data_IF_891945227531
#
_entry.id   IF_891945227531
#
_cell.length_a   1.000
_cell.length_b   1.000
_cell.length_c   1.000
_cell.angle_alpha   90.00
_cell.angle_beta   90.00
_cell.angle_gamma   90.00
#
_symmetry.space_group_name_H-M   'P 1'
#
loop_
_entity.id
_entity.type
_entity.pdbx_description
1 polymer ?
#
# COMPACT_ATOMS: atom_id res chain seq x y z
N UNK A 1 41.96 46.05 -15.98
CA UNK A 1 40.31 46.40 -16.06
C UNK A 1 40.53 47.29 -16.92
N UNK A 2 39.04 47.12 -18.09
CA UNK A 2 39.30 47.73 -19.57
C UNK A 2 38.76 48.85 -19.41
N UNK A 3 39.38 50.35 -19.65
CA UNK A 3 38.51 51.26 -19.51
C UNK A 3 37.33 51.70 -20.54
N UNK A 4 37.52 50.65 -21.72
CA UNK A 4 36.47 51.23 -22.96
C UNK A 4 36.51 49.37 -23.50
N UNK A 5 34.89 48.85 -23.88
CA UNK A 5 34.85 47.84 -24.27
C UNK A 5 36.10 47.32 -25.56
N UNK A 6 36.99 47.84 -25.59
CA UNK A 6 37.87 47.47 -26.82
C UNK A 6 38.24 46.07 -26.91
N UNK A 7 38.09 45.17 -28.27
CA UNK A 7 38.60 43.74 -28.18
C UNK A 7 37.33 43.23 -27.72
N UNK A 8 36.40 43.54 -26.70
CA UNK A 8 35.08 42.43 -26.48
C UNK A 8 34.20 42.38 -27.60
N UNK A 9 33.73 40.96 -27.85
CA UNK A 9 32.96 40.71 -29.49
C UNK A 9 31.79 40.02 -28.87
N UNK A 10 30.66 39.95 -29.72
CA UNK A 10 29.47 39.73 -29.51
C UNK A 10 29.10 38.10 -29.69
N UNK A 11 27.96 38.01 -29.72
CA UNK A 11 27.61 36.29 -29.81
C UNK A 11 28.05 35.97 -31.64
N UNK A 12 28.35 36.72 -32.26
CA UNK A 12 28.12 36.63 -33.61
C UNK A 12 29.47 37.53 -33.90
N UNK A 13 30.90 37.30 -33.06
CA UNK A 13 31.74 37.91 -33.32
C UNK A 13 32.26 39.02 -33.92
N UNK A 14 31.18 39.70 -33.53
CA UNK A 14 31.51 41.32 -33.91
C UNK A 14 31.92 42.20 -32.68
N UNK A 15 32.74 43.28 -33.17
CA UNK A 15 33.34 44.28 -31.90
C UNK A 15 31.99 44.82 -31.52
N UNK A 16 31.76 44.83 -30.46
CA UNK A 16 30.91 45.20 -29.21
C UNK A 16 31.27 46.80 -29.15
N UNK A 17 30.35 47.32 -29.12
CA UNK A 17 30.05 49.19 -28.82
C UNK A 17 31.26 49.50 -28.32
N UNK A 18 31.84 50.35 -28.18
CA UNK A 18 33.30 50.72 -28.03
C UNK A 18 32.20 51.44 -26.81
N UNK A 19 32.53 51.31 -25.59
CA UNK A 19 32.01 52.74 -24.68
C UNK A 19 32.38 52.09 -23.44
N UNK A 20 32.87 53.22 -22.55
CA UNK A 20 32.91 53.56 -20.83
C UNK A 20 31.49 53.65 -20.31
N UNK A 21 30.98 52.95 -19.63
CA UNK A 21 30.35 52.76 -18.30
C UNK A 21 30.43 52.39 -17.12
N UNK A 22 30.99 53.39 -16.43
CA UNK A 22 31.69 53.88 -14.92
C UNK A 22 30.11 54.12 -14.28
N UNK A 23 30.35 54.02 -12.77
CA UNK A 23 28.74 54.37 -11.97
C UNK A 23 28.30 55.74 -12.55
N UNK A 24 28.92 56.18 -12.86
CA UNK A 24 28.29 57.67 -12.85
C UNK A 24 28.76 58.65 -14.35
N UNK A 25 29.08 57.73 -15.01
CA UNK A 25 30.17 58.33 -16.43
C UNK A 25 29.96 57.23 -17.54
N UNK A 26 29.00 57.69 -18.50
CA UNK A 26 29.22 56.90 -19.44
C UNK A 26 29.71 57.87 -21.06
N UNK A 27 31.19 57.21 -21.55
CA UNK A 27 30.86 57.58 -22.61
C UNK A 27 31.27 56.66 -23.76
N UNK A 28 30.76 57.24 -24.97
CA UNK A 28 30.81 56.76 -26.67
C UNK A 28 30.78 57.41 -27.21
N UNK A 29 31.43 56.37 -28.44
CA UNK A 29 31.40 57.44 -29.35
C UNK A 29 30.62 58.09 -30.03
N UNK A 30 29.15 57.61 -30.37
CA UNK A 30 27.92 57.75 -30.79
C UNK A 30 27.15 59.03 -29.94
N UNK A 31 27.25 58.37 -28.57
CA UNK A 31 26.75 59.33 -27.60
C UNK A 31 27.03 59.96 -26.52
N UNK A 32 28.52 60.61 -26.97
CA UNK A 32 29.19 61.24 -26.46
C UNK A 32 29.69 61.18 -25.37
N UNK A 33 29.84 61.85 -24.05
CA UNK A 33 30.10 61.61 -22.75
C UNK A 33 28.91 61.97 -22.11
N UNK A 34 28.48 61.29 -21.24
CA UNK A 34 26.78 61.55 -20.39
C UNK A 34 27.65 61.20 -19.15
N UNK A 35 27.01 62.12 -18.16
CA UNK A 35 26.72 62.05 -16.68
C UNK A 35 26.09 61.78 -16.12
N UNK A 36 25.70 60.28 -15.26
CA UNK A 36 24.53 59.68 -15.30
C UNK A 36 24.15 59.77 -13.23
N UNK A 37 23.44 60.55 -12.64
CA UNK A 37 22.91 60.50 -11.06
C UNK A 37 21.90 59.65 -10.97
N UNK A 38 22.15 58.60 -10.13
CA UNK A 38 20.14 58.06 -9.96
C UNK A 38 20.48 57.51 -8.30
N UNK A 39 19.17 58.13 -7.57
CA UNK A 39 19.37 58.13 -6.34
C UNK A 39 17.68 57.47 -6.48
N UNK A 40 17.72 56.80 -5.13
CA UNK A 40 16.17 56.73 -4.64
C UNK A 40 15.50 57.45 -3.37
N UNK A 41 14.64 58.34 -3.94
CA UNK A 41 13.95 59.24 -2.83
C UNK A 41 12.34 58.54 -2.51
N UNK A 42 11.78 58.73 -1.42
CA UNK A 42 10.62 58.85 -0.66
C UNK A 42 9.75 57.02 -1.60
N UNK A 43 10.55 56.36 -2.01
CA UNK A 43 10.21 55.13 -3.10
C UNK A 43 9.92 55.18 -4.70
N UNK A 44 10.39 57.00 -4.81
CA UNK A 44 10.62 56.86 -6.22
C UNK A 44 12.03 56.94 -6.64
N UNK A 45 12.08 56.38 -7.77
CA UNK A 45 13.42 56.26 -8.50
C UNK A 45 13.65 57.59 -9.55
N UNK A 46 14.74 58.04 -8.65
CA UNK A 46 14.77 59.72 -9.61
C UNK A 46 16.53 59.22 -10.67
N UNK A 47 16.45 59.53 -11.67
CA UNK A 47 17.65 59.24 -12.38
C UNK A 47 17.45 60.67 -13.15
N UNK A 48 18.52 61.28 -13.32
CA UNK A 48 19.46 62.45 -13.97
C UNK A 48 20.31 62.43 -15.07
N UNK A 49 20.29 62.42 -16.09
CA UNK A 49 21.36 62.44 -17.16
C UNK A 49 21.46 63.52 -17.54
N UNK A 50 22.74 63.39 -18.47
CA UNK A 50 23.18 64.89 -19.11
C UNK A 50 22.55 65.02 -20.25
N UNK A 51 22.59 63.77 -21.22
CA UNK A 51 21.79 63.74 -22.38
C UNK A 51 20.73 63.46 -22.83
N UNK A 52 19.89 62.44 -21.72
CA UNK A 52 19.19 62.45 -21.62
C UNK A 52 17.78 62.75 -20.84
N UNK A 53 18.01 64.24 -20.27
CA UNK A 53 17.65 64.79 -19.16
C UNK A 53 16.95 63.83 -17.62
N UNK A 54 15.69 64.30 -17.13
CA UNK A 54 15.02 63.86 -15.71
C UNK A 54 14.57 62.76 -16.25
N UNK A 55 14.58 61.95 -15.19
CA UNK A 55 13.48 60.96 -15.26
C UNK A 55 13.25 60.53 -13.71
N UNK A 56 11.80 60.81 -13.35
CA UNK A 56 10.89 59.92 -12.07
C UNK A 56 10.42 58.53 -12.47
N UNK A 57 10.32 57.44 -11.53
CA UNK A 57 9.45 56.60 -11.76
C UNK A 57 9.84 55.71 -10.33
N UNK A 58 8.23 55.25 -10.04
CA UNK A 58 8.18 54.55 -9.35
C UNK A 58 7.06 53.06 -10.08
N UNK A 59 7.13 51.98 -9.13
CA UNK A 59 6.57 51.06 -9.54
C UNK A 59 5.23 50.44 -8.39
N UNK A 60 4.14 51.07 -8.37
CA UNK A 60 3.47 51.18 -7.07
C UNK A 60 3.20 49.77 -6.91
N UNK A 61 2.57 48.89 -8.32
CA UNK A 61 2.37 47.31 -8.26
C UNK A 61 3.43 46.75 -8.70
N UNK A 62 3.38 45.40 -8.64
CA UNK A 62 4.38 44.36 -9.29
C UNK A 62 3.56 44.49 -10.95
N UNK A 63 4.81 44.34 -12.11
CA UNK A 63 4.91 44.78 -13.20
C UNK A 63 4.26 45.93 -13.74
N UNK A 64 4.18 46.56 -12.58
CA UNK A 64 3.43 48.35 -13.40
C UNK A 64 4.45 49.34 -12.81
N UNK A 65 4.57 50.09 -14.16
CA UNK A 65 5.54 50.99 -13.77
C UNK A 65 5.06 52.40 -14.32
N UNK A 66 4.93 53.38 -13.42
CA UNK A 66 4.82 54.73 -14.06
C UNK A 66 5.85 55.54 -13.69
N UNK A 67 5.87 56.57 -14.82
CA UNK A 67 7.41 57.21 -14.84
C UNK A 67 7.12 58.55 -15.68
N UNK A 68 7.95 59.68 -15.37
CA UNK A 68 7.75 61.11 -16.02
C UNK A 68 8.97 61.53 -16.59
N UNK A 69 9.28 61.26 -17.54
CA UNK A 69 10.74 61.48 -18.39
C UNK A 69 10.44 63.19 -19.23
N UNK A 70 10.98 63.52 -18.70
CA UNK A 70 11.21 65.08 -19.23
C UNK A 70 10.05 65.93 -19.72
N UNK A 71 9.22 66.00 -18.54
CA UNK A 71 7.75 66.51 -19.07
C UNK A 71 6.41 65.15 -19.74
N UNK A 72 7.33 63.89 -20.05
CA UNK A 72 5.82 63.19 -20.70
C UNK A 72 6.25 62.16 -19.44
N UNK A 73 4.87 62.09 -19.48
CA UNK A 73 4.43 60.73 -18.47
C UNK A 73 4.09 59.38 -19.07
N UNK A 74 4.63 58.31 -18.96
CA UNK A 74 4.76 56.82 -19.65
C UNK A 74 3.76 56.25 -18.41
N UNK A 75 2.64 55.51 -18.95
CA UNK A 75 2.32 54.32 -18.38
C UNK A 75 2.64 52.91 -18.57
N UNK A 76 3.43 51.89 -18.19
CA UNK A 76 3.52 50.40 -18.58
C UNK A 76 3.68 49.29 -17.85
N UNK A 77 2.23 48.46 -17.82
CA UNK A 77 1.92 47.51 -17.28
C UNK A 77 2.23 46.23 -17.94
N UNK A 78 2.79 45.16 -17.41
CA UNK A 78 2.33 43.89 -18.53
C UNK A 78 2.44 42.14 -17.43
N UNK A 79 1.12 41.83 -17.34
CA UNK A 79 0.63 40.66 -16.63
C UNK A 79 1.13 39.47 -17.24
N UNK A 80 1.35 38.72 -16.75
CA UNK A 80 1.12 37.18 -17.34
C UNK A 80 0.45 36.07 -16.18
N UNK A 81 -0.77 35.42 -16.90
CA UNK A 81 -1.32 34.83 -15.88
C UNK A 81 -1.92 33.91 -17.05
N UNK A 82 -1.59 32.63 -16.92
CA UNK A 82 -1.74 31.74 -17.48
C UNK A 82 -1.70 31.63 -19.59
N UNK A 83 -2.31 30.90 -19.92
CA UNK A 83 -2.53 31.88 -21.22
C UNK A 83 -2.85 32.85 -21.78
N UNK A 84 -3.18 33.69 -20.88
CA UNK A 84 -3.65 35.43 -21.30
C UNK A 84 -2.14 36.54 -21.22
N UNK A 85 -1.82 37.24 -22.08
CA UNK A 85 -1.15 38.25 -21.41
C UNK A 85 -1.90 39.88 -21.42
N UNK A 86 -1.52 40.12 -20.73
CA UNK A 86 -1.93 41.69 -20.33
C UNK A 86 -1.40 42.57 -20.39
N UNK A 87 -1.03 43.28 -21.65
CA UNK A 87 -0.10 44.81 -21.64
C UNK A 87 -1.36 46.23 -21.35
N UNK A 88 -0.70 46.55 -20.52
CA UNK A 88 -1.44 48.33 -19.50
C UNK A 88 -0.30 49.01 -20.42
N UNK A 89 -0.75 50.44 -21.06
CA UNK A 89 0.16 51.51 -21.41
C UNK A 89 -0.96 52.74 -21.27
N UNK A 90 -0.39 53.71 -21.43
CA UNK A 90 -1.12 55.09 -21.74
C UNK A 90 -2.03 55.29 -22.46
N UNK A 91 -1.96 54.81 -23.54
CA UNK A 91 -3.19 54.40 -24.20
C UNK A 91 -4.47 53.60 -23.98
N UNK A 92 -4.18 52.86 -22.76
CA UNK A 92 -4.97 51.51 -22.86
C UNK A 92 -4.32 50.73 -22.83
N UNK A 93 -5.12 49.66 -22.63
CA UNK A 93 -4.56 48.02 -22.36
C UNK A 93 -5.23 47.10 -23.34
N UNK A 94 -4.10 45.90 -23.78
CA UNK A 94 -4.45 44.97 -24.32
C UNK A 94 -4.43 43.59 -23.59
N UNK A 95 -5.08 42.49 -24.34
CA UNK A 95 -5.27 41.05 -24.14
C UNK A 95 -4.71 40.68 -25.54
N UNK A 96 -4.07 39.65 -25.12
CA UNK A 96 -3.26 38.82 -25.86
C UNK A 96 -3.36 37.08 -25.73
N UNK A 97 -3.55 36.25 -26.08
CA UNK A 97 -2.97 34.87 -26.09
C UNK A 97 -1.94 34.30 -26.81
N UNK A 98 -1.37 33.37 -26.40
CA UNK A 98 -0.25 32.60 -27.09
C UNK A 98 -0.06 31.71 -27.47
N UNK A 99 -0.06 30.80 -28.67
CA UNK A 99 0.12 29.51 -29.01
C UNK A 99 1.02 29.29 -30.09
N UNK A 100 1.21 27.99 -30.21
CA UNK A 100 2.14 27.40 -31.01
C UNK A 100 2.88 28.01 -32.22
N UNK A 101 1.58 28.54 -33.12
CA UNK A 101 1.63 29.29 -34.43
C UNK A 101 2.12 30.87 -33.76
N UNK A 102 1.78 31.13 -32.82
CA UNK A 102 2.41 32.39 -32.97
C UNK A 102 1.58 33.40 -31.53
N UNK A 103 0.77 35.26 -31.74
CA UNK A 103 0.17 35.62 -30.63
C UNK A 103 -0.91 35.92 -31.32
N UNK A 104 -1.92 36.10 -30.46
CA UNK A 104 -3.47 36.65 -31.14
C UNK A 104 -3.37 37.75 -30.37
N UNK A 105 -3.80 38.91 -30.61
CA UNK A 105 -4.54 40.21 -30.09
C UNK A 105 -6.10 40.45 -29.81
N UNK A 106 -6.97 39.66 -28.61
CA UNK A 106 -7.81 39.92 -28.40
C UNK A 106 -8.93 41.51 -28.74
N UNK A 107 -7.98 42.69 -28.58
CA UNK A 107 -8.31 44.04 -28.59
C UNK A 107 -7.39 44.75 -29.49
N UNK A 108 -6.56 44.19 -30.38
CA UNK A 108 -6.27 44.83 -31.76
C UNK A 108 -5.38 43.73 -32.67
N UNK A 109 -6.53 43.08 -33.36
CA UNK A 109 -6.06 42.21 -34.51
C UNK A 109 -4.87 42.73 -35.36
N UNK A 110 -4.70 43.64 -35.03
CA UNK A 110 -3.18 44.17 -36.15
C UNK A 110 -2.49 43.98 -35.59
N UNK A 111 -2.22 43.76 -34.21
CA UNK A 111 -0.64 43.68 -33.54
C UNK A 111 -0.80 42.16 -33.31
N UNK A 112 -1.13 41.32 -33.53
CA UNK A 112 -1.52 39.97 -34.33
C UNK A 112 0.00 39.04 -34.63
N UNK A 113 0.45 37.94 -35.01
CA UNK A 113 1.72 37.40 -35.32
C UNK A 113 1.24 35.87 -35.68
N UNK A 114 1.98 35.51 -36.52
CA UNK A 114 2.27 33.67 -36.91
C UNK A 114 3.14 33.26 -37.61
N UNK A 115 3.71 32.13 -37.36
CA UNK A 115 4.81 31.79 -37.98
C UNK A 115 3.92 30.61 -38.35
N UNK A 116 3.83 30.50 -40.25
CA UNK A 116 3.79 29.56 -40.73
C UNK A 116 5.06 28.74 -41.75
N UNK A 117 5.51 28.01 -41.54
CA UNK A 117 6.02 27.28 -42.51
C UNK A 117 7.67 28.37 -42.58
N UNK A 118 8.31 28.59 -41.08
CA UNK A 118 9.27 29.53 -41.47
C UNK A 118 9.27 31.01 -41.48
N UNK A 119 8.10 31.73 -42.35
CA UNK A 119 7.53 32.87 -42.81
C UNK A 119 7.10 33.44 -41.26
N UNK A 120 7.16 34.58 -41.24
CA UNK A 120 6.47 35.67 -40.30
C UNK A 120 5.39 36.40 -40.77
N UNK A 121 4.45 36.21 -40.77
CA UNK A 121 3.56 37.08 -40.80
C UNK A 121 2.43 37.87 -39.83
N UNK A 122 2.54 38.87 -39.90
CA UNK A 122 2.38 40.33 -39.16
C UNK A 122 1.04 40.55 -39.73
N UNK A 123 -0.03 41.11 -38.63
CA UNK A 123 -1.04 42.18 -38.74
C UNK A 123 -2.42 41.47 -38.46
N UNK A 124 -3.48 41.93 -40.47
CA UNK A 124 -4.80 41.57 -40.01
C UNK A 124 -4.90 40.00 -40.24
N UNK A 125 -4.18 39.87 -41.61
CA UNK A 125 -3.85 38.31 -42.14
C UNK A 125 -3.43 37.55 -41.04
N UNK A 126 -2.46 37.90 -39.97
CA UNK A 126 -2.06 36.82 -39.17
C UNK A 126 -3.00 36.92 -37.88
N UNK A 127 -3.59 38.22 -37.77
CA UNK A 127 -5.14 37.47 -36.85
C UNK A 127 -5.89 36.23 -37.52
N UNK A 128 -6.43 36.58 -38.98
CA UNK A 128 -7.13 35.18 -39.67
C UNK A 128 -6.94 34.08 -39.12
N UNK A 129 -5.46 33.72 -39.76
CA UNK A 129 -4.78 32.01 -39.29
C UNK A 129 -4.68 31.77 -38.09
N UNK A 130 -4.75 32.79 -37.28
CA UNK A 130 -4.83 32.22 -35.94
C UNK A 130 -6.08 31.72 -35.21
N UNK A 131 -7.25 32.59 -35.76
CA UNK A 131 -8.62 32.07 -35.44
C UNK A 131 -8.22 30.54 -36.39
N UNK A 132 -8.28 30.98 -37.25
CA UNK A 132 -8.65 29.15 -37.95
C UNK A 132 -7.95 28.36 -37.13
N UNK A 133 -6.59 28.58 -36.59
CA UNK A 133 -5.63 27.53 -36.06
C UNK A 133 -6.82 27.37 -34.28
N UNK A 134 -6.95 28.37 -34.05
CA UNK A 134 -7.66 28.53 -32.62
C UNK A 134 -8.97 27.51 -32.51
N UNK A 135 -10.37 27.36 -33.70
CA UNK A 135 -10.98 26.69 -33.91
C UNK A 135 -10.70 25.50 -34.72
N UNK A 136 -9.80 24.95 -35.07
CA UNK A 136 -8.95 23.65 -34.93
C UNK A 136 -8.73 23.08 -33.78
N UNK A 137 -7.79 23.59 -32.85
CA UNK A 137 -7.48 23.35 -31.86
C UNK A 137 -8.76 23.13 -30.72
N UNK A 138 -9.28 24.07 -31.15
CA UNK A 138 -10.98 23.47 -30.19
C UNK A 138 -11.73 22.55 -31.07
N UNK A 139 -11.60 22.35 -32.12
CA UNK A 139 -12.33 20.97 -32.39
C UNK A 139 -11.86 19.96 -31.44
N UNK A 140 -10.29 19.71 -31.92
CA UNK A 140 -9.49 17.92 -31.61
C UNK A 140 -9.74 18.37 -30.31
N UNK A 141 -9.83 20.08 -29.45
CA UNK A 141 -9.59 19.06 -27.54
C UNK A 141 -10.98 18.73 -27.36
N UNK A 142 -12.24 19.64 -28.22
CA UNK A 142 -13.92 18.55 -27.96
C UNK A 142 -13.41 16.98 -28.29
N UNK A 143 -12.84 16.86 -29.24
CA UNK A 143 -13.04 15.49 -30.19
C UNK A 143 -12.37 14.76 -28.44
N UNK A 144 -10.57 15.48 -27.92
CA UNK A 144 -10.44 14.63 -27.13
C UNK A 144 -11.20 14.59 -25.93
N UNK A 145 -11.67 15.54 -25.25
CA UNK A 145 -12.64 15.83 -24.06
C UNK A 145 -13.99 14.70 -24.59
N UNK A 146 -14.06 14.58 -25.47
CA UNK A 146 -15.39 13.41 -25.79
C UNK A 146 -15.01 12.47 -25.48
N UNK A 147 -13.62 11.47 -25.91
CA UNK A 147 -13.11 10.67 -25.99
C UNK A 147 -12.71 10.37 -24.72
N UNK A 148 -12.46 11.00 -23.43
CA UNK A 148 -11.81 11.05 -22.30
C UNK A 148 -13.14 11.29 -21.49
N UNK A 149 -14.59 11.95 -21.84
CA UNK A 149 -15.59 11.48 -21.00
C UNK A 149 -16.38 10.25 -20.96
N UNK A 150 -16.52 9.66 -22.40
CA UNK A 150 -16.45 7.97 -22.58
C UNK A 150 -15.51 7.38 -22.27
N UNK A 151 -14.52 7.20 -21.94
CA UNK A 151 -13.32 6.45 -20.80
C UNK A 151 -13.62 6.29 -19.52
N UNK A 152 -13.89 7.58 -19.18
CA UNK A 152 -14.70 7.86 -17.84
C UNK A 152 -15.75 7.23 -17.41
N UNK A 153 -16.79 7.18 -18.21
CA UNK A 153 -17.71 6.29 -18.30
C UNK A 153 -18.23 4.80 -18.02
N UNK A 154 -17.01 4.69 -19.10
CA UNK A 154 -16.78 2.85 -19.07
C UNK A 154 -15.90 2.47 -17.72
N UNK A 155 -14.92 3.47 -17.45
CA UNK A 155 -14.30 3.07 -16.13
C UNK A 155 -15.29 3.03 -14.70
N UNK A 156 -16.15 4.02 -14.84
CA UNK A 156 -17.19 4.10 -13.77
C UNK A 156 -17.65 3.29 -13.74
N UNK A 157 -18.67 2.93 -15.24
CA UNK A 157 -19.62 1.57 -15.11
C UNK A 157 -19.11 0.11 -14.75
N UNK A 158 -17.58 0.15 -15.16
CA UNK A 158 -16.96 -1.25 -14.55
C UNK A 158 -16.62 -1.37 -13.30
N UNK A 159 -16.16 0.13 -12.53
CA UNK A 159 -16.16 0.41 -10.67
C UNK A 159 -17.78 0.03 -9.84
N UNK A 160 -18.57 0.48 -10.44
CA UNK A 160 -19.71 0.50 -10.34
C UNK A 160 -20.34 -1.12 -10.13
N UNK A 161 -20.42 -1.63 -11.47
CA UNK A 161 -20.26 -3.31 -11.42
C UNK A 161 -19.84 -4.09 -10.96
N UNK A 162 -18.43 -3.42 -10.53
CA UNK A 162 -17.66 -4.44 -9.93
C UNK A 162 -18.13 -4.13 -8.24
N UNK A 163 -18.67 -2.84 -7.41
CA UNK A 163 -18.62 -2.68 -6.36
C UNK A 163 -20.34 -3.90 -6.05
N UNK A 164 -21.15 -3.54 -6.95
CA UNK A 164 -22.64 -4.41 -7.09
C UNK A 164 -22.16 -5.74 -6.83
N UNK A 165 -21.48 -6.43 -7.78
CA UNK A 165 -20.51 -7.78 -7.79
C UNK A 165 -20.09 -7.87 -6.29
N UNK A 166 -19.14 -7.24 -5.98
CA UNK A 166 -19.13 -7.28 -4.45
C UNK A 166 -19.58 -7.75 -3.23
N UNK A 167 -21.08 -6.70 -3.65
CA UNK A 167 -22.21 -6.35 -2.68
C UNK A 167 -22.51 -7.80 -2.68
N UNK A 168 -23.43 -8.45 -3.77
CA UNK A 168 -23.92 -9.31 -3.93
C UNK A 168 -23.24 -10.55 -3.49
N UNK A 169 -22.39 -10.85 -4.21
CA UNK A 169 -21.29 -12.14 -3.26
C UNK A 169 -21.49 -12.03 -1.65
N UNK A 170 -20.88 -10.65 -1.31
CA UNK A 170 -20.85 -10.34 0.53
C UNK A 170 -22.24 -10.57 1.02
N UNK A 171 -23.46 -10.30 -0.15
CA UNK A 171 -24.70 -10.02 0.89
C UNK A 171 -25.38 -11.64 1.84
N UNK A 172 -25.00 -12.82 1.22
CA UNK A 172 -25.36 -13.67 2.20
C UNK A 172 -24.72 -14.03 3.12
N UNK A 173 -23.52 -13.99 3.38
CA UNK A 173 -22.46 -13.88 4.91
C UNK A 173 -22.90 -12.69 5.23
N UNK A 174 -22.96 -11.51 4.88
CA UNK A 174 -23.01 -10.70 5.71
C UNK A 174 -24.66 -10.67 6.35
N UNK A 175 -26.10 -10.87 5.63
CA UNK A 175 -27.24 -11.69 6.33
C UNK A 175 -27.11 -12.56 6.89
N UNK A 176 -26.32 -14.00 6.62
CA UNK A 176 -25.91 -14.57 7.98
C UNK A 176 -25.54 -14.17 9.54
N UNK A 177 -24.85 -13.24 8.83
CA UNK A 177 -23.88 -12.70 10.83
C UNK A 177 -24.71 -11.70 11.07
N UNK A 178 -25.87 -10.66 10.14
CA UNK A 178 -27.00 -10.21 10.86
C UNK A 178 -27.59 -10.68 11.45
N UNK A 179 -28.30 -12.06 11.29
CA UNK A 179 -29.47 -12.76 11.33
C UNK A 179 -28.74 -13.56 12.88
N UNK A 180 -27.67 -14.07 12.44
CA UNK A 180 -26.79 -14.42 14.13
C UNK A 180 -26.24 -13.43 15.07
N UNK A 181 -26.21 -12.36 14.78
CA UNK A 181 -26.20 -10.97 15.94
C UNK A 181 -27.69 -10.94 16.47
N UNK A 182 -28.59 -10.71 15.72
CA UNK A 182 -29.93 -10.58 15.86
C UNK A 182 -30.61 -11.77 16.60
N UNK A 183 -30.26 -13.48 16.60
CA UNK A 183 -30.09 -14.56 17.53
C UNK A 183 -30.11 -13.87 18.58
N UNK A 184 -28.29 -13.77 18.81
CA UNK A 184 -27.77 -13.63 19.85
C UNK A 184 -28.24 -12.89 20.76
N UNK A 185 -28.19 -11.41 20.30
CA UNK A 185 -29.07 -10.37 21.14
C UNK A 185 -30.43 -10.86 21.68
N UNK A 186 -30.84 -11.54 20.84
CA UNK A 186 -32.15 -12.02 21.85
C UNK A 186 -32.18 -13.13 22.93
N UNK A 187 -30.99 -13.83 22.49
CA UNK A 187 -31.11 -14.87 23.77
C UNK A 187 -30.29 -14.30 24.56
N UNK A 188 -29.10 -13.48 24.66
CA UNK A 188 -28.93 -12.30 25.39
C UNK A 188 -29.85 -11.72 26.90
N UNK A 189 -31.17 -11.19 26.13
CA UNK A 189 -32.13 -10.58 26.88
C UNK A 189 -32.83 -11.52 27.49
N UNK A 190 -32.76 -12.57 27.22
CA UNK A 190 -34.16 -14.10 27.45
C UNK A 190 -32.84 -14.49 28.91
N UNK A 191 -31.46 -14.58 28.60
CA UNK A 191 -30.78 -15.19 29.77
C UNK A 191 -30.70 -14.56 30.57
N UNK A 192 -30.96 -13.15 31.12
CA UNK A 192 -31.09 -12.84 33.07
C UNK A 192 -32.41 -13.45 33.72
N UNK A 193 -33.49 -13.86 32.78
CA UNK A 193 -34.55 -14.05 33.80
C UNK A 193 -34.97 -15.89 33.45
N UNK A 194 -33.72 -16.35 32.54
CA UNK A 194 -34.09 -17.68 32.52
C UNK A 194 -33.57 -18.85 34.04
N UNK A 195 -34.48 -18.27 34.86
CA UNK A 195 -34.71 -19.48 35.95
C UNK A 195 -35.16 -20.47 35.26
N UNK A 196 -34.45 -21.12 34.16
CA UNK A 196 -34.20 -22.64 33.44
C UNK A 196 -34.93 -23.53 34.82
N UNK A 197 -36.26 -23.80 34.54
CA UNK A 197 -36.53 -25.00 36.10
C UNK A 197 -36.10 -26.52 35.40
N UNK A 198 -34.28 -26.00 35.16
CA UNK A 198 -34.10 -27.62 35.32
C UNK A 198 -34.10 -28.24 37.11
N UNK A 199 -34.25 -29.28 36.72
CA UNK A 199 -34.34 -30.05 38.23
C UNK A 199 -32.83 -30.98 38.60
N UNK A 200 -31.86 -30.85 39.49
CA UNK A 200 -31.36 -29.39 40.08
C UNK A 200 -31.22 -28.07 38.94
N UNK A 201 -31.28 -26.69 39.79
CA UNK A 201 -30.80 -25.50 38.56
C UNK A 201 -29.54 -26.11 38.19
N UNK A 202 -29.39 -25.59 37.32
CA UNK A 202 -28.44 -25.59 36.43
C UNK A 202 -27.09 -25.33 37.23
N UNK A 203 -27.09 -24.03 37.68
CA UNK A 203 -26.09 -23.61 38.50
C UNK A 203 -24.86 -24.62 39.26
N UNK A 204 -26.27 -25.70 39.81
CA UNK A 204 -25.51 -26.65 40.46
C UNK A 204 -25.02 -28.38 39.63
N UNK A 205 -25.36 -27.97 38.63
CA UNK A 205 -24.39 -29.38 37.57
C UNK A 205 -23.58 -29.86 37.59
N UNK A 206 -22.89 -30.46 37.50
CA UNK A 206 -21.50 -30.90 37.51
C UNK A 206 -20.56 -30.42 36.38
N UNK A 207 -19.54 -30.55 35.74
CA UNK A 207 -18.99 -30.25 34.66
C UNK A 207 -19.74 -31.10 33.55
N UNK A 208 -19.32 -32.25 33.78
CA UNK A 208 -20.06 -33.94 32.96
C UNK A 208 -21.12 -33.32 32.47
N UNK A 209 -22.14 -33.24 34.14
CA UNK A 209 -23.73 -32.91 33.51
C UNK A 209 -23.96 -31.02 32.28
N UNK A 210 -22.90 -30.78 32.10
CA UNK A 210 -23.26 -29.59 31.05
C UNK A 210 -22.87 -30.02 29.91
N UNK A 211 -21.63 -30.98 29.96
CA UNK A 211 -21.22 -31.88 28.60
C UNK A 211 -22.21 -32.39 28.24
N UNK A 212 -22.66 -33.55 29.42
CA UNK A 212 -24.23 -34.47 28.64
C UNK A 212 -25.08 -33.63 28.09
N UNK A 213 -25.25 -32.39 28.79
CA UNK A 213 -26.51 -31.59 28.03
C UNK A 213 -26.49 -31.18 26.90
N UNK A 214 -25.18 -30.98 26.64
CA UNK A 214 -24.59 -29.87 25.32
C UNK A 214 -24.82 -31.66 24.38
N UNK A 215 -24.27 -32.56 24.15
CA UNK A 215 -24.74 -33.63 23.73
C UNK A 215 -26.04 -33.85 23.22
N UNK A 216 -26.80 -34.19 24.39
CA UNK A 216 -28.05 -34.55 24.35
C UNK A 216 -29.30 -33.58 23.78
N UNK A 217 -28.73 -31.79 24.07
CA UNK A 217 -29.75 -30.96 23.57
C UNK A 217 -29.10 -30.97 21.82
N UNK A 218 -27.87 -31.16 21.10
CA UNK A 218 -26.81 -31.15 19.96
C UNK A 218 -27.50 -32.07 19.17
N UNK A 219 -27.26 -33.92 19.46
CA UNK A 219 -27.52 -34.89 18.88
C UNK A 219 -28.44 -35.44 18.66
N UNK A 220 -29.74 -35.07 20.12
CA UNK A 220 -30.97 -35.67 20.33
C UNK A 220 -32.00 -34.38 19.44
N UNK A 221 -31.94 -33.31 20.25
CA UNK A 221 -33.31 -32.02 19.86
C UNK A 221 -32.89 -31.90 18.41
N UNK A 222 -31.54 -31.62 18.39
CA UNK A 222 -31.48 -31.20 16.86
C UNK A 222 -31.65 -31.60 15.96
N UNK A 223 -31.82 -33.43 15.67
CA UNK A 223 -32.61 -34.43 15.23
C UNK A 223 -34.08 -34.32 15.73
N UNK A 224 -34.77 -33.59 16.50
CA UNK A 224 -36.02 -34.27 17.09
C UNK A 224 -36.23 -35.14 17.40
N UNK A 225 -35.25 -36.29 17.78
CA UNK A 225 -35.01 -36.96 19.25
C UNK A 225 -35.23 -36.57 20.60
N UNK A 226 -35.98 -37.70 21.01
CA UNK A 226 -35.83 -37.22 22.56
C UNK A 226 -34.51 -37.13 23.39
N UNK A 227 -33.87 -36.53 24.66
CA UNK A 227 -33.02 -36.84 24.93
C UNK A 227 -32.72 -38.18 25.77
N UNK A 228 -33.44 -39.01 26.63
CA UNK A 228 -33.13 -40.13 27.04
C UNK A 228 -33.18 -41.12 25.84
N UNK A 229 -33.74 -41.17 24.44
CA UNK A 229 -33.41 -42.25 23.39
C UNK A 229 -32.03 -41.96 23.14
N UNK A 230 -31.28 -40.69 22.95
CA UNK A 230 -30.09 -40.19 22.35
C UNK A 230 -29.17 -40.61 23.75
N UNK A 231 -29.56 -40.51 25.00
CA UNK A 231 -28.95 -41.07 25.97
C UNK A 231 -28.20 -42.63 26.10
N UNK A 232 -28.94 -43.45 25.82
CA UNK A 232 -29.01 -45.00 25.47
C UNK A 232 -28.33 -44.80 23.93
N UNK A 233 -28.16 -44.55 23.09
CA UNK A 233 -27.74 -44.43 22.01
C UNK A 233 -26.13 -44.06 22.11
N UNK A 234 -25.78 -42.72 22.75
CA UNK A 234 -24.82 -42.55 23.39
C UNK A 234 -24.01 -43.26 24.35
N UNK A 235 -24.68 -43.88 24.90
CA UNK A 235 -24.06 -45.30 26.28
C UNK A 235 -23.18 -46.05 25.64
N UNK A 236 -23.77 -46.63 24.19
CA UNK A 236 -23.83 -48.00 23.50
C UNK A 236 -22.30 -47.50 22.85
N UNK A 237 -22.30 -46.52 22.18
CA UNK A 237 -21.39 -45.82 21.86
C UNK A 237 -19.84 -45.54 22.08
N UNK A 238 -20.34 -44.46 23.24
CA UNK A 238 -18.94 -44.19 24.04
C UNK A 238 -18.51 -44.96 25.31
N UNK A 239 -19.33 -46.53 25.55
CA UNK A 239 -18.90 -47.44 26.07
C UNK A 239 -17.98 -48.75 25.34
N UNK A 240 -18.17 -48.86 24.07
CA UNK A 240 -16.91 -49.67 23.15
C UNK A 240 -15.99 -49.17 23.30
N UNK A 241 -14.96 -50.61 23.99
CA UNK A 241 -13.60 -50.67 23.67
C UNK A 241 -12.74 -49.80 22.72
N UNK A 242 -13.36 -49.45 21.69
CA UNK A 242 -12.25 -48.64 20.79
C UNK A 242 -12.82 -47.16 20.50
N UNK A 243 -13.88 -46.73 21.39
CA UNK A 243 -14.35 -45.63 21.57
C UNK A 243 -13.43 -44.57 21.32
N UNK A 244 -13.34 -43.88 20.38
CA UNK A 244 -12.23 -42.77 20.05
C UNK A 244 -12.72 -41.01 20.46
N UNK A 245 -13.42 -40.85 21.26
CA UNK A 245 -14.08 -39.93 22.29
C UNK A 245 -13.74 -39.79 23.76
N UNK A 246 -11.86 -39.37 23.40
CA UNK A 246 -11.72 -39.37 25.32
C UNK A 246 -12.56 -37.82 26.13
N UNK A 247 -12.96 -36.62 25.31
CA UNK A 247 -13.53 -35.76 26.03
C UNK A 247 -14.67 -35.62 26.13
N UNK A 248 -15.13 -36.63 25.86
CA UNK A 248 -16.56 -37.07 26.13
C UNK A 248 -17.01 -38.39 27.05
N UNK A 249 -16.16 -39.36 26.98
CA UNK A 249 -16.18 -40.38 27.71
C UNK A 249 -16.81 -39.39 29.45
N UNK A 250 -16.13 -38.76 30.21
CA UNK A 250 -17.07 -38.42 31.25
C UNK A 250 -18.35 -37.94 31.54
N UNK A 251 -19.05 -37.79 30.56
CA UNK A 251 -20.86 -37.12 30.08
C UNK A 251 -20.92 -38.67 30.47
N UNK A 252 -20.66 -39.76 30.18
CA UNK A 252 -21.24 -41.18 29.97
C UNK A 252 -22.11 -40.87 31.91
N UNK A 253 -21.55 -40.70 32.49
CA UNK A 253 -22.55 -41.09 34.03
C UNK A 253 -23.45 -39.85 34.63
N UNK A 254 -23.53 -39.00 33.45
CA UNK A 254 -24.35 -37.32 33.57
C UNK A 254 -25.22 -37.73 32.48
N UNK A 255 -25.56 -38.90 31.99
CA UNK A 255 -26.57 -38.88 30.93
C UNK A 255 -28.21 -38.68 30.89
N UNK A 256 -28.34 -39.96 31.74
CA UNK A 256 -29.80 -39.66 32.21
C UNK A 256 -30.27 -39.08 32.97
N UNK A 257 -29.67 -38.51 34.04
CA UNK A 257 -29.97 -37.71 35.41
C UNK A 257 -30.27 -36.36 34.38
N UNK A 258 -29.33 -36.19 33.19
CA UNK A 258 -29.49 -35.39 32.83
C UNK A 258 -30.73 -34.68 31.45
N UNK A 259 -30.92 -35.96 30.75
CA UNK A 259 -31.68 -36.60 29.83
C UNK A 259 -32.64 -36.28 30.43
N UNK A 260 -33.42 -36.70 31.57
CA UNK A 260 -34.56 -36.69 31.93
C UNK A 260 -35.09 -35.11 32.81
N UNK A 261 -33.70 -34.09 33.98
CA UNK A 261 -33.95 -32.81 33.56
C UNK A 261 -34.50 -32.15 32.05
N UNK A 262 -33.66 -32.09 31.13
CA UNK A 262 -33.91 -31.58 29.80
C UNK A 262 -35.45 -31.73 28.99
N UNK A 263 -36.07 -32.97 29.36
CA UNK A 263 -37.26 -33.62 28.80
C UNK A 263 -38.13 -32.76 29.81
N UNK A 264 -38.02 -32.70 31.37
CA UNK A 264 -39.00 -32.23 32.17
C UNK A 264 -38.87 -30.60 31.99
N UNK A 265 -37.61 -30.02 31.67
CA UNK A 265 -37.73 -28.71 31.44
C UNK A 265 -38.68 -28.45 29.76
N UNK A 266 -38.53 -29.11 28.79
CA UNK A 266 -39.06 -29.23 27.98
C UNK A 266 -40.92 -29.09 27.89
N UNK A 267 -41.15 -30.40 28.98
CA UNK A 267 -42.56 -31.01 28.78
C UNK A 267 -42.90 -30.22 30.16
N UNK A 268 -42.74 -28.59 30.70
CA UNK A 268 -43.42 -28.47 31.63
C UNK A 268 -44.77 -27.69 30.68
N UNK A 269 -45.69 -27.86 30.34
CA UNK A 269 -46.56 -27.83 29.57
C UNK A 269 -48.04 -26.41 30.34
N UNK A 270 -46.93 -25.95 30.90
CA UNK A 270 -47.83 -24.57 31.55
C UNK A 270 -47.15 -23.40 31.45
N UNK A 271 -46.05 -23.40 30.70
CA UNK A 271 -45.29 -22.05 29.95
C UNK A 271 -46.58 -21.41 28.99
N UNK A 272 -46.24 -20.33 28.46
CA UNK A 272 -46.74 -19.43 27.45
C UNK A 272 -46.02 -19.87 26.06
N UNK A 273 -44.34 -20.35 26.18
CA UNK A 273 -43.52 -20.14 25.47
C UNK A 273 -42.86 -21.68 25.63
N UNK A 274 -43.14 -22.53 24.72
CA UNK A 274 -42.04 -23.82 24.96
C UNK A 274 -40.29 -23.56 25.04
N UNK A 275 -39.08 -24.14 26.14
CA UNK A 275 -38.16 -23.91 25.92
C UNK A 275 -37.54 -24.12 24.45
N UNK A 276 -36.86 -23.38 23.87
CA UNK A 276 -36.24 -23.59 22.70
C UNK A 276 -35.01 -24.17 22.51
N UNK A 277 -34.58 -25.07 21.89
CA UNK A 277 -32.86 -25.86 22.31
C UNK A 277 -32.21 -24.54 22.21
N UNK A 278 -31.93 -23.81 21.30
CA UNK A 278 -31.26 -22.40 20.92
C UNK A 278 -30.92 -21.87 22.83
N UNK A 279 -31.73 -21.30 23.36
CA UNK A 279 -31.93 -20.70 24.60
C UNK A 279 -30.86 -22.26 25.58
N UNK A 280 -31.13 -23.24 25.84
CA UNK A 280 -30.49 -24.22 26.52
C UNK A 280 -29.03 -24.74 26.35
N UNK A 281 -29.45 -24.83 24.67
CA UNK A 281 -27.66 -24.84 24.26
C UNK A 281 -26.74 -23.47 24.72
N UNK A 282 -27.62 -22.17 24.62
CA UNK A 282 -26.60 -21.00 24.30
C UNK A 282 -26.37 -20.80 26.51
N UNK A 283 -27.30 -21.53 27.06
CA UNK A 283 -26.96 -21.14 28.76
C UNK A 283 -25.65 -22.19 29.20
N UNK A 284 -25.94 -23.88 28.36
CA UNK A 284 -24.55 -24.95 28.40
C UNK A 284 -23.55 -24.46 28.15
N UNK A 285 -23.47 -23.55 27.17
CA UNK A 285 -22.72 -23.06 26.44
C UNK A 285 -21.74 -22.10 27.10
N UNK A 286 -22.56 -21.38 28.16
CA UNK A 286 -22.09 -20.66 29.22
C UNK A 286 -20.79 -20.95 30.17
N UNK A 287 -22.12 -22.08 31.14
CA UNK A 287 -20.72 -22.98 31.49
C UNK A 287 -20.02 -23.87 31.52
N UNK A 288 -19.93 -23.86 30.24
CA UNK A 288 -19.06 -25.15 29.47
C UNK A 288 -18.02 -24.08 29.38
N UNK A 289 -17.81 -22.82 28.50
CA UNK A 289 -16.86 -21.76 28.69
C UNK A 289 -15.69 -21.43 29.98
N UNK A 290 -16.37 -22.38 30.97
CA UNK A 290 -14.94 -22.21 32.02
C UNK A 290 -14.02 -23.57 31.82
N UNK A 291 -14.14 -24.16 30.70
CA UNK A 291 -13.36 -25.39 30.98
C UNK A 291 -12.17 -24.41 29.86
N UNK A 292 -10.69 -25.46 29.89
CA UNK A 292 -9.66 -25.00 29.26
C UNK A 292 -10.06 -25.17 27.95
N UNK A 293 -9.46 -24.21 26.88
CA UNK A 293 -9.93 -23.63 25.89
C UNK A 293 -9.72 -24.92 24.50
N UNK A 294 -8.71 -25.85 25.11
CA UNK A 294 -8.19 -26.91 24.09
C UNK A 294 -9.02 -27.82 24.40
N UNK A 295 -9.46 -28.44 25.43
CA UNK A 295 -10.52 -29.25 25.75
C UNK A 295 -11.85 -29.13 25.75
N UNK A 296 -12.58 -27.56 25.60
CA UNK A 296 -14.06 -27.23 24.98
C UNK A 296 -13.75 -27.37 23.21
N UNK A 297 -12.84 -27.06 23.07
CA UNK A 297 -12.48 -27.27 21.46
C UNK A 297 -12.70 -28.65 21.32
N UNK A 298 -11.77 -29.54 21.89
CA UNK A 298 -12.05 -31.37 21.69
C UNK A 298 -13.35 -31.31 21.83
N UNK A 299 -14.15 -31.06 23.01
CA UNK A 299 -15.84 -31.58 23.02
C UNK A 299 -16.44 -31.09 22.03
N UNK A 300 -16.24 -29.85 20.93
CA UNK A 300 -17.10 -29.50 20.10
C UNK A 300 -16.74 -30.50 19.02
N UNK A 301 -15.34 -31.02 19.04
CA UNK A 301 -15.15 -31.40 17.71
C UNK A 301 -15.63 -32.94 17.37
N UNK A 302 -15.83 -33.31 18.91
CA UNK A 302 -16.39 -34.99 18.85
C UNK A 302 -17.19 -34.75 19.12
N UNK A 303 -18.10 -33.86 19.28
CA UNK A 303 -19.71 -34.17 19.44
C UNK A 303 -19.72 -34.02 18.29
N UNK A 304 -19.24 -33.15 17.17
CA UNK A 304 -19.55 -32.78 16.13
C UNK A 304 -19.12 -33.94 15.00
N UNK A 305 -18.28 -34.98 15.70
CA UNK A 305 -17.94 -36.03 14.84
C UNK A 305 -19.13 -36.90 15.04
N UNK A 306 -19.57 -37.39 16.13
CA UNK A 306 -20.22 -37.83 16.39
C UNK A 306 -22.27 -37.52 15.54
N UNK A 307 -22.18 -36.34 15.51
CA UNK A 307 -22.88 -36.09 14.76
C UNK A 307 -22.69 -36.46 13.37
N UNK A 308 -21.74 -36.54 12.46
CA UNK A 308 -21.88 -36.81 11.64
C UNK A 308 -21.78 -38.65 10.94
N UNK A 309 -21.53 -38.77 12.53
CA UNK A 309 -21.30 -40.38 12.11
C UNK A 309 -23.05 -40.67 11.66
N UNK A 310 -23.80 -40.28 12.70
CA UNK A 310 -25.34 -40.75 12.68
C UNK A 310 -25.84 -39.66 11.39
N UNK A 311 -25.27 -39.14 10.66
CA UNK A 311 -25.42 -38.76 9.12
C UNK A 311 -24.98 -36.91 8.47
N UNK A 312 -25.58 -36.61 8.18
CA UNK A 312 -25.31 -35.45 7.37
C UNK A 312 -26.34 -34.41 8.84
N UNK A 313 -25.40 -33.17 8.84
CA UNK A 313 -26.40 -32.13 9.83
C UNK A 313 -27.54 -31.45 9.16
N UNK A 314 -27.99 -31.56 10.57
CA UNK A 314 -29.73 -30.69 10.59
C UNK A 314 -29.52 -29.28 10.56
N UNK A 315 -30.43 -28.46 10.12
CA UNK A 315 -29.96 -27.14 10.01
C UNK A 315 -30.52 -26.81 11.37
N UNK A 316 -31.14 -27.09 12.10
CA UNK A 316 -31.13 -26.73 13.74
C UNK A 316 -29.72 -27.42 14.29
N UNK A 317 -29.04 -28.04 13.94
CA UNK A 317 -27.97 -28.73 14.20
C UNK A 317 -26.90 -27.68 13.81
N UNK A 318 -26.53 -27.28 12.80
CA UNK A 318 -26.24 -26.30 12.31
C UNK A 318 -26.32 -25.02 13.45
N UNK A 319 -27.46 -24.47 13.39
CA UNK A 319 -27.78 -23.25 14.48
C UNK A 319 -27.25 -23.32 15.77
N UNK A 320 -27.38 -24.43 16.14
CA UNK A 320 -26.99 -24.95 17.55
C UNK A 320 -25.65 -25.13 17.92
N UNK A 321 -24.58 -25.32 16.84
CA UNK A 321 -23.07 -25.54 17.13
C UNK A 321 -22.93 -24.07 16.57
N UNK A 322 -24.01 -23.10 15.84
CA UNK A 322 -23.15 -21.80 16.04
C UNK A 322 -23.47 -21.00 17.25
N UNK A 323 -24.29 -21.15 18.11
CA UNK A 323 -24.83 -21.09 19.07
C UNK A 323 -23.55 -21.13 20.09
N UNK A 324 -23.52 -22.70 20.54
CA UNK A 324 -22.34 -22.76 21.23
C UNK A 324 -21.51 -22.38 21.23
N UNK A 325 -20.65 -21.97 19.71
CA UNK A 325 -19.66 -21.78 19.56
C UNK A 325 -19.72 -20.21 20.04
N UNK A 326 -21.10 -19.37 19.91
CA UNK A 326 -20.88 -18.12 20.23
C UNK A 326 -21.14 -17.49 21.87
N UNK A 327 -21.54 -18.55 22.40
CA UNK A 327 -21.81 -18.53 23.75
C UNK A 327 -20.85 -19.05 25.04
N UNK A 328 -20.23 -19.39 24.36
CA UNK A 328 -18.70 -20.63 24.92
C UNK A 328 -17.37 -19.80 24.47
N UNK A 329 -17.54 -18.62 23.20
CA UNK A 329 -16.23 -17.67 23.09
C UNK A 329 -15.45 -18.46 22.40
N UNK A 330 -15.64 -19.76 21.64
CA UNK A 330 -14.86 -20.80 20.43
C UNK A 330 -14.92 -19.49 19.49
N UNK A 331 -14.02 -19.37 18.90
CA UNK A 331 -13.47 -18.94 17.30
C UNK A 331 -12.58 -19.82 17.07
N UNK A 332 -12.65 -20.09 16.07
CA UNK A 332 -12.21 -20.82 14.54
C UNK A 332 -10.70 -19.63 14.19
N UNK A 333 -10.27 -19.43 14.70
CA UNK A 333 -8.80 -18.92 14.52
C UNK A 333 -8.52 -19.71 12.78
N UNK A 334 -8.37 -19.12 11.92
CA UNK A 334 -7.63 -19.42 11.07
C UNK A 334 -6.24 -18.45 11.62
N UNK A 335 -5.57 -20.01 11.85
CA UNK A 335 -3.79 -19.26 11.57
C UNK A 335 -3.49 -19.43 10.23
N UNK A 336 -3.36 -17.92 10.30
CA UNK A 336 -2.81 -17.32 8.65
C UNK A 336 -1.67 -17.42 9.20
N UNK A 337 -1.28 -18.71 8.03
CA UNK A 337 0.06 -19.51 8.20
C UNK A 337 0.43 -18.44 7.49
N UNK A 338 1.47 -17.22 7.80
CA UNK A 338 2.34 -16.81 7.81
C UNK A 338 2.82 -17.20 6.15
N UNK A 339 2.47 -16.61 5.29
CA UNK A 339 2.67 -17.32 4.16
C UNK A 339 4.21 -17.85 4.00
N UNK A 340 4.22 -18.83 4.08
CA UNK A 340 5.69 -19.71 4.32
C UNK A 340 6.47 -19.08 2.74
N UNK A 341 7.25 -18.42 3.38
CA UNK A 341 7.94 -18.21 2.34
C UNK A 341 8.63 -19.21 1.37
N UNK A 342 8.38 -19.60 0.31
CA UNK A 342 8.57 -20.71 -0.33
C UNK A 342 10.15 -20.98 0.26
N UNK A 343 10.76 -21.99 0.65
CA UNK A 343 12.06 -22.38 1.59
C UNK A 343 12.69 -21.45 0.43
N UNK A 344 13.21 -20.30 0.52
CA UNK A 344 14.54 -19.61 0.11
C UNK A 344 15.44 -21.10 0.22
N UNK A 345 16.65 -21.22 -0.89
CA UNK A 345 17.29 -22.54 -0.86
C UNK A 345 18.05 -22.17 0.53
N UNK A 346 18.21 -23.12 1.24
CA UNK A 346 18.59 -23.05 2.81
C UNK A 346 19.96 -22.34 2.91
N UNK A 347 20.23 -20.99 3.01
CA UNK A 347 21.27 -20.73 3.80
C UNK A 347 21.50 -21.28 5.16
N UNK A 348 22.92 -22.14 4.97
CA UNK A 348 22.63 -22.84 5.99
C UNK A 348 23.44 -21.69 7.54
N UNK A 349 22.77 -22.56 8.53
CA UNK A 349 22.73 -22.41 9.99
C UNK A 349 24.35 -21.45 9.90
N UNK A 350 24.20 -21.06 11.56
CA UNK A 350 25.80 -20.03 11.53
C UNK A 350 26.42 -21.12 12.01
N UNK A 351 27.81 -21.76 11.61
CA UNK A 351 28.82 -22.26 11.46
C UNK A 351 29.57 -21.37 12.33
N UNK A 352 30.52 -21.56 13.23
CA UNK A 352 31.46 -20.23 13.62
C UNK A 352 32.49 -20.76 13.11
N UNK A 353 33.29 -19.48 12.75
CA UNK A 353 34.61 -20.00 12.28
C UNK A 353 35.33 -18.17 11.81
N UNK A 354 35.69 -18.19 13.23
CA UNK A 354 36.85 -16.58 12.66
C UNK A 354 37.73 -16.80 11.30
N UNK A 355 37.49 -15.64 10.73
CA UNK A 355 37.91 -14.93 9.78
C UNK A 355 39.27 -14.93 10.28
N UNK A 356 40.41 -16.12 10.09
CA UNK A 356 41.61 -16.01 9.74
C UNK A 356 42.12 -16.13 8.35
N UNK A 357 42.92 -15.38 8.01
CA UNK A 357 43.42 -15.28 6.60
C UNK A 357 44.20 -16.46 5.68
N UNK A 358 43.65 -17.48 6.41
CA UNK A 358 44.97 -18.74 6.30
C UNK A 358 44.15 -19.82 5.68
N UNK A 359 44.32 -20.04 4.64
CA UNK A 359 44.00 -21.58 3.64
C UNK A 359 44.70 -22.93 3.89
N UNK A 360 44.09 -23.85 4.37
CA UNK A 360 44.85 -25.43 4.82
C UNK A 360 44.94 -25.89 3.50
N UNK A 361 45.84 -25.82 2.84
CA UNK A 361 45.99 -27.06 1.28
C UNK A 361 45.57 -28.59 1.39
N UNK A 362 45.28 -28.97 2.65
CA UNK A 362 44.98 -30.65 2.92
C UNK A 362 43.76 -30.34 3.42
N UNK A 363 43.01 -29.80 3.32
CA UNK A 363 41.71 -29.73 4.16
C UNK A 363 40.61 -28.52 3.03
N UNK A 364 41.16 -27.99 2.21
CA UNK A 364 40.45 -27.04 2.14
C UNK A 364 39.41 -27.71 0.45
N UNK A 365 38.10 -26.83 0.33
CA UNK A 365 37.61 -27.17 -0.46
C UNK A 365 37.97 -26.64 -1.27
N UNK A 366 37.53 -26.78 -2.97
CA UNK A 366 37.58 -26.82 -4.18
C UNK A 366 37.11 -25.27 -4.50
N UNK A 367 36.56 -24.65 -3.78
CA UNK A 367 36.06 -23.44 -3.87
C UNK A 367 36.78 -22.65 -3.18
N UNK A 368 37.07 -22.73 -1.87
CA UNK A 368 38.33 -22.33 -0.91
C UNK A 368 39.59 -22.00 -1.92
N UNK A 369 39.93 -22.97 -2.29
CA UNK A 369 41.21 -23.28 -2.89
C UNK A 369 41.24 -22.33 -4.36
N UNK A 370 40.20 -21.75 -4.87
CA UNK A 370 40.07 -20.96 -6.38
C UNK A 370 39.88 -19.51 -5.27
N UNK A 371 39.93 -19.24 -4.03
CA UNK A 371 40.17 -18.00 -3.63
C UNK A 371 41.60 -17.42 -3.65
N UNK A 372 42.79 -18.64 -3.85
CA UNK A 372 43.93 -18.58 -3.71
C UNK A 372 44.57 -17.71 -5.52
N UNK A 373 45.31 -17.01 -5.09
CA UNK A 373 46.26 -16.01 -6.42
C UNK A 373 46.58 -17.10 -7.27
N UNK A 374 46.16 -17.23 -9.10
CA UNK A 374 46.86 -18.09 -9.46
C UNK A 374 46.23 -19.29 -9.48
N UNK A 375 45.25 -19.74 -8.54
CA UNK A 375 45.07 -20.85 -8.45
C UNK A 375 43.02 -20.69 -9.15
N UNK A 376 43.41 -21.36 -10.44
CA UNK A 376 41.38 -21.52 -11.38
C UNK A 376 41.41 -22.73 -10.76
N UNK A 377 40.14 -22.89 -11.44
CA UNK A 377 39.29 -24.30 -11.46
C UNK A 377 40.67 -25.60 -11.50
N UNK A 378 41.16 -25.72 -12.93
CA UNK A 378 42.17 -26.91 -13.06
C UNK A 378 42.91 -27.14 -12.29
N UNK A 379 43.62 -25.83 -11.98
CA UNK A 379 45.03 -25.84 -10.98
C UNK A 379 44.49 -26.11 -9.33
N UNK A 380 43.53 -25.65 -8.56
CA UNK A 380 43.07 -25.77 -7.14
C UNK A 380 41.90 -27.52 -7.48
N UNK A 381 41.65 -28.21 -8.93
CA UNK A 381 42.02 -29.72 -8.96
C UNK A 381 42.84 -30.24 -8.56
N UNK A 382 44.04 -30.16 -9.68
CA UNK A 382 45.66 -30.53 -9.36
C UNK A 382 45.76 -30.73 -7.90
N UNK A 383 45.86 -29.59 -7.46
CA UNK A 383 46.11 -29.52 -6.03
C UNK A 383 45.50 -30.65 -4.95
N UNK A 384 43.67 -30.67 -5.26
CA UNK A 384 43.11 -31.91 -4.49
C UNK A 384 43.54 -33.17 -5.19
N UNK A 385 44.45 -33.44 -6.52
CA UNK A 385 44.49 -34.50 -6.78
C UNK A 385 45.95 -35.07 -6.07
N UNK A 386 47.02 -34.02 -5.41
CA UNK A 386 48.37 -34.10 -5.37
C UNK A 386 48.48 -34.30 -3.60
N UNK A 387 47.20 -34.23 -2.97
CA UNK A 387 47.19 -34.54 -1.09
C UNK A 387 47.20 -36.15 -1.32
N UNK A 388 47.88 -36.24 -0.17
CA UNK A 388 48.37 -34.56 1.28
C UNK A 388 49.49 -34.32 0.53
N UNK A 389 49.79 -33.14 0.53
CA UNK A 389 50.73 -31.79 0.41
C UNK A 389 51.91 -31.63 1.57
N UNK A 390 52.84 -32.43 2.15
CA UNK A 390 53.26 -31.75 3.13
C UNK A 390 54.46 -30.47 3.43
N UNK A 391 54.89 -29.82 2.33
CA UNK A 391 54.84 -28.34 2.59
C UNK A 391 54.69 -27.87 0.91
N UNK A 392 54.83 -26.37 1.22
CA UNK A 392 54.22 -25.58 0.65
C UNK A 392 54.97 -25.66 -1.47
N UNK A 393 56.33 -26.65 -1.13
CA UNK A 393 56.83 -26.46 -2.18
C UNK A 393 56.24 -27.47 -3.11
N UNK A 394 55.94 -28.22 -2.49
CA UNK A 394 55.52 -29.92 -3.80
C UNK A 394 53.96 -28.98 -4.84
N UNK A 395 53.43 -28.15 -4.59
CA UNK A 395 52.98 -27.17 -4.92
C UNK A 395 53.56 -26.96 -7.07
N UNK A 396 54.87 -26.86 -6.88
CA UNK A 396 55.79 -26.38 -8.08
C UNK A 396 55.28 -28.15 -8.92
N UNK A 397 54.87 -28.95 -8.33
CA UNK A 397 54.90 -30.04 -9.20
C UNK A 397 53.09 -29.78 -10.10
N UNK A 398 52.49 -29.17 -9.98
CA UNK A 398 51.22 -28.51 -10.61
C UNK A 398 51.71 -27.69 -11.61
N UNK A 399 51.07 -28.25 -13.08
CA UNK A 399 51.22 -27.55 -14.34
C UNK A 399 51.42 -25.85 -13.66
N UNK A 400 52.13 -24.96 -13.96
CA UNK A 400 52.20 -23.16 -14.24
C UNK A 400 52.55 -22.75 -12.36
N UNK A 401 52.71 -23.73 -11.46
CA UNK A 401 53.13 -23.09 -10.10
C UNK A 401 54.83 -23.06 -10.02
N UNK A 402 55.23 -21.95 -10.49
CA UNK A 402 56.30 -21.35 -10.52
C UNK A 402 56.65 -21.25 -9.10
N UNK A 403 58.46 -20.56 -8.65
CA UNK A 403 58.58 -20.32 -7.18
C UNK A 403 58.06 -18.68 -7.12
N UNK A 404 58.10 -17.42 -7.72
CA UNK A 404 57.21 -16.54 -7.73
C UNK A 404 56.04 -16.55 -7.62
N UNK A 405 55.12 -17.34 -7.67
CA UNK A 405 53.65 -17.90 -7.42
C UNK A 405 53.44 -18.34 -5.98
N UNK A 406 54.57 -19.38 -5.71
CA UNK A 406 54.79 -19.74 -4.95
C UNK A 406 54.70 -18.93 -3.47
N UNK A 407 55.65 -17.97 -3.84
CA UNK A 407 55.45 -16.58 -2.78
C UNK A 407 54.27 -15.73 -2.74
N UNK A 408 53.62 -15.98 -3.72
CA UNK A 408 52.27 -14.82 -4.22
C UNK A 408 51.35 -16.03 -2.91
N UNK A 409 51.15 -16.94 -3.11
CA UNK A 409 50.02 -17.94 -2.44
C UNK A 409 50.81 -18.36 -0.71
N UNK A 410 51.97 -18.36 -0.65
CA UNK A 410 52.60 -17.99 0.77
C UNK A 410 51.63 -16.40 1.27
N UNK A 411 52.20 -15.79 0.46
CA UNK A 411 51.73 -14.19 1.17
C UNK A 411 49.95 -14.17 1.35
N UNK A 412 49.21 -15.24 0.42
CA UNK A 412 47.56 -15.07 0.03
C UNK A 412 47.20 -16.33 1.50
N UNK A 413 48.04 -16.45 2.27
CA UNK A 413 47.84 -17.27 3.31
C UNK A 413 47.75 -18.53 3.65
N UNK A 414 48.03 -19.50 2.13
CA UNK A 414 48.42 -20.97 2.01
C UNK A 414 49.10 -21.23 3.17
N UNK A 415 48.48 -22.37 3.79
CA UNK A 415 49.88 -23.10 4.46
C UNK A 415 49.45 -24.67 3.96
N UNK A 416 50.18 -25.55 5.08
CA UNK A 416 50.16 -27.06 4.48
C UNK A 416 50.05 -27.16 6.44
N UNK A 417 49.03 -28.26 6.85
CA UNK A 417 48.61 -28.63 8.22
C UNK A 417 49.55 -29.96 8.44
#
# INVERSE_FOLDING_TARGET
MGFLNLGKKDAYGKQRRIEHRGRYLRASRTGGIALRAQTKAAGVNVTANTSRGFRLSTTPLNNTQVAFQNGRFILRGRYRSGPFRLNLSKTGATVSTRNRLGSFNWIRPNRSSAKLAGVQVRGKTAAQVQVVYMLFAAAVAAIQLVVAILIGAVRLLLAVGGMAYRLIVAAPYAWHVFQRRRRNRRLEQTLPDTDLTFRPPIQRWSVEAHRAGWLLAYLGWGRGRTAPEIAAALREQLSAENACFPALAPALQELDPTASSLEAARGDGGREHPLSPHTVVAVLARHLSALPADELAEVLLQADDLALEDGPRTVLQEELLEVFADFAGVRLQEVEAEPETSPAPAAPAPETQTVSDSIDLNTATLEELQTLPHLGPERAQAVVALRPVENLSALQAVDGIGPKRLEDLRAAGAYCS
#
